data_IF_551093672427
#
_entry.id   IF_551093672427
#
_cell.length_a   1.000
_cell.length_b   1.000
_cell.length_c   1.000
_cell.angle_alpha   90.00
_cell.angle_beta   90.00
_cell.angle_gamma   90.00
#
_symmetry.space_group_name_H-M   'P 1'
#
loop_
_entity.id
_entity.type
_entity.pdbx_description
1 polymer ?
#
# COMPACT_ATOMS: atom_id res chain seq x y z
N UNK A 1 20.71 6.22 -12.91
CA UNK A 1 20.44 6.68 -11.68
C UNK A 1 19.03 6.94 -11.72
N UNK A 2 18.03 5.82 -11.37
CA UNK A 2 16.03 5.86 -11.91
C UNK A 2 16.33 6.27 -10.42
N UNK A 3 16.02 8.12 -10.81
CA UNK A 3 15.39 8.61 -9.03
C UNK A 3 14.27 7.71 -8.94
N UNK A 4 13.35 6.91 -7.97
CA UNK A 4 12.66 6.21 -7.06
C UNK A 4 11.72 7.45 -7.32
N UNK A 5 10.68 7.13 -8.61
CA UNK A 5 9.21 7.83 -8.54
C UNK A 5 8.78 7.89 -7.66
N UNK A 6 8.00 8.82 -6.66
CA UNK A 6 7.10 8.93 -5.87
C UNK A 6 5.79 9.00 -6.40
N UNK A 7 4.62 8.00 -6.22
CA UNK A 7 3.23 8.41 -7.11
C UNK A 7 3.01 9.28 -5.74
N UNK A 8 1.28 9.19 -6.49
CA UNK A 8 -0.07 10.12 -6.02
C UNK A 8 -0.98 9.22 -5.77
N UNK A 9 -1.55 9.04 -4.82
CA UNK A 9 -2.61 8.29 -4.47
C UNK A 9 -4.01 9.00 -5.24
N UNK A 10 -4.68 7.94 -5.73
CA UNK A 10 -6.66 9.21 -6.13
C UNK A 10 -7.35 9.31 -4.65
N UNK A 11 -6.69 8.77 -3.72
CA UNK A 11 -7.76 8.70 -2.29
C UNK A 11 -8.21 10.30 -2.24
N UNK A 12 -7.00 11.24 -2.21
CA UNK A 12 -7.35 12.78 -1.96
C UNK A 12 -8.59 13.80 -2.83
N UNK A 13 -9.04 13.06 -4.58
CA UNK A 13 -9.56 13.43 -5.28
C UNK A 13 -10.68 12.36 -5.74
N UNK A 14 -11.05 12.01 -4.46
CA UNK A 14 -12.87 11.22 -4.90
C UNK A 14 -13.70 11.92 -5.26
N UNK A 15 -14.03 13.00 -4.60
CA UNK A 15 -14.81 14.29 -5.16
C UNK A 15 -14.76 14.76 -6.96
N UNK A 16 -13.58 13.92 -7.44
CA UNK A 16 -13.52 14.09 -9.03
C UNK A 16 -13.87 12.88 -9.87
N UNK A 17 -13.95 13.07 -10.71
CA UNK A 17 -13.82 11.60 -11.66
C UNK A 17 -12.92 11.27 -11.98
N UNK A 18 -12.29 9.98 -12.07
CA UNK A 18 -11.01 9.36 -12.27
C UNK A 18 -10.34 10.72 -13.22
N UNK A 19 -10.90 10.52 -14.45
CA UNK A 19 -9.92 11.54 -15.62
C UNK A 19 -9.43 12.77 -15.07
N UNK A 20 -10.75 13.75 -14.45
CA UNK A 20 -9.87 14.52 -13.55
C UNK A 20 -9.01 14.59 -12.53
N UNK A 21 -8.96 13.78 -12.02
CA UNK A 21 -7.80 13.01 -11.00
C UNK A 21 -6.41 12.98 -11.71
N UNK A 22 -6.39 11.60 -12.83
CA UNK A 22 -5.41 11.40 -13.59
C UNK A 22 -5.14 12.73 -14.43
N UNK A 23 -5.79 13.46 -14.83
CA UNK A 23 -5.36 14.84 -15.29
C UNK A 23 -4.53 15.68 -14.59
N UNK A 24 -4.77 16.04 -12.85
CA UNK A 24 -4.38 16.73 -12.32
C UNK A 24 -2.83 16.59 -11.53
N UNK A 25 -3.03 14.99 -11.26
CA UNK A 25 -2.03 14.12 -10.85
C UNK A 25 -0.82 14.17 -12.11
N UNK A 26 -1.00 13.73 -13.12
CA UNK A 26 0.25 13.99 -14.24
C UNK A 26 0.85 15.00 -14.47
N UNK A 27 0.29 16.31 -14.04
CA UNK A 27 1.00 17.65 -13.60
C UNK A 27 2.37 17.23 -13.03
N UNK A 28 2.47 16.44 -11.98
CA UNK A 28 3.69 16.45 -10.80
C UNK A 28 4.23 15.02 -11.43
N UNK A 29 3.69 13.51 -11.38
CA UNK A 29 4.21 12.83 -11.21
C UNK A 29 3.72 11.96 -12.81
N UNK A 30 4.03 10.63 -13.28
CA UNK A 30 4.08 9.55 -13.97
C UNK A 30 3.85 8.74 -13.45
N UNK A 31 3.82 8.60 -12.11
CA UNK A 31 3.40 7.10 -11.25
C UNK A 31 2.06 7.55 -10.15
N UNK A 32 1.33 6.45 -10.48
CA UNK A 32 -0.40 7.05 -10.12
C UNK A 32 -0.76 5.88 -9.21
N UNK A 33 -1.64 5.77 -8.11
CA UNK A 33 -1.99 4.62 -7.47
C UNK A 33 -3.69 5.10 -7.45
N UNK A 34 -4.29 4.23 -7.93
CA UNK A 34 -5.75 4.09 -8.00
C UNK A 34 -5.94 3.77 -7.14
N UNK A 35 -7.04 4.39 -6.14
CA UNK A 35 -8.11 3.78 -5.00
C UNK A 35 -9.24 3.28 -5.70
N UNK A 36 -9.71 2.30 -6.17
CA UNK A 36 -10.78 1.57 -7.00
C UNK A 36 -12.10 1.35 -6.50
N UNK A 37 -12.49 2.52 -5.51
CA UNK A 37 -13.00 2.99 -5.29
C UNK A 37 -14.67 4.07 -5.59
N UNK A 38 -15.90 4.15 -5.27
CA UNK A 38 -16.44 5.36 -5.74
C UNK A 38 -16.51 5.75 -7.44
N UNK A 39 -16.25 7.00 -7.44
CA UNK A 39 -15.73 7.59 -8.62
C UNK A 39 -14.57 7.64 -9.75
N UNK A 40 -13.80 6.27 -8.79
CA UNK A 40 -12.68 5.91 -9.50
C UNK A 40 -12.78 4.15 -9.30
N UNK A 41 -13.68 3.82 -9.62
CA UNK A 41 -14.40 2.40 -10.08
C UNK A 41 -13.88 1.67 -11.13
N UNK A 42 -12.77 1.25 -11.83
CA UNK A 42 -12.05 0.56 -12.57
C UNK A 42 -13.20 -0.48 -13.15
N UNK A 43 -14.28 -0.36 -12.58
CA UNK A 43 -15.37 -1.38 -13.40
C UNK A 43 -15.50 -0.84 -14.07
N UNK A 44 -15.90 0.93 -14.21
CA UNK A 44 -16.81 1.60 -15.17
C UNK A 44 -16.08 2.90 -15.82
N UNK A 45 -14.33 2.49 -15.39
CA UNK A 45 -13.61 3.73 -15.34
C UNK A 45 -12.40 3.03 -16.17
N UNK A 46 -12.40 2.11 -16.10
CA UNK A 46 -11.18 1.21 -16.93
C UNK A 46 -10.43 2.13 -18.03
N UNK A 47 -11.35 1.80 -19.27
CA UNK A 47 -10.93 2.90 -20.33
C UNK A 47 -9.77 4.47 -19.93
N UNK A 48 -10.33 5.04 -18.68
CA UNK A 48 -10.28 6.48 -18.99
C UNK A 48 -8.80 6.25 -18.42
N UNK A 49 -7.74 5.02 -17.99
CA UNK A 49 -6.74 4.82 -17.87
C UNK A 49 -6.03 4.65 -19.57
N UNK A 50 -6.22 4.14 -20.28
CA UNK A 50 -5.73 4.15 -21.52
C UNK A 50 -5.42 5.73 -22.30
N UNK A 51 -5.86 6.64 -21.71
CA UNK A 51 -5.90 7.74 -21.95
C UNK A 51 -5.10 8.71 -21.56
N UNK A 52 -3.78 8.11 -20.63
CA UNK A 52 -2.90 8.69 -20.08
C UNK A 52 -1.50 7.75 -20.37
N UNK A 53 -0.35 8.46 -20.44
CA UNK A 53 0.71 7.66 -20.53
C UNK A 53 1.48 7.69 -18.59
N UNK A 54 1.10 7.14 -18.37
CA UNK A 54 0.86 6.92 -16.66
C UNK A 54 1.30 5.21 -15.80
N UNK A 55 2.35 4.87 -15.15
CA UNK A 55 2.26 4.09 -14.26
C UNK A 55 1.64 3.83 -13.73
N UNK A 56 0.55 2.58 -13.43
CA UNK A 56 0.00 2.30 -12.18
C UNK A 56 -0.02 0.97 -11.72
N UNK A 57 -0.59 1.87 -10.29
CA UNK A 57 -0.70 0.56 -8.79
C UNK A 57 -1.73 0.72 -8.56
N UNK A 58 -2.92 -0.06 -8.38
CA UNK A 58 -4.10 -0.42 -8.09
C UNK A 58 -4.59 -0.47 -6.65
N UNK A 59 -5.08 0.04 -5.82
CA UNK A 59 -6.02 -0.08 -4.25
C UNK A 59 -7.20 -0.52 -5.05
N UNK A 60 -7.23 -2.17 -4.04
CA UNK A 60 -9.03 -2.19 -4.02
C UNK A 60 -9.33 -1.87 -3.22
N UNK A 61 -10.51 -2.11 -3.36
CA UNK A 61 -12.06 -1.45 -2.90
C UNK A 61 -11.85 -1.24 -1.21
N UNK A 62 -11.98 -0.51 -0.46
CA UNK A 62 -11.63 -0.24 0.86
C UNK A 62 -13.11 -0.56 1.44
N UNK A 63 -13.99 0.15 1.15
CA UNK A 63 -15.48 0.13 2.16
C UNK A 63 -16.24 -1.43 2.44
N UNK A 64 -16.45 -2.23 0.90
CA UNK A 64 -16.95 -3.37 0.69
C UNK A 64 -16.22 -4.77 0.48
N UNK A 65 -15.02 -4.68 0.59
CA UNK A 65 -14.26 -6.05 0.53
C UNK A 65 -13.44 -6.44 1.91
N UNK A 66 -14.19 -7.27 2.23
CA UNK A 66 -13.44 -8.34 3.66
C UNK A 66 -13.27 -9.34 3.25
N UNK A 67 -11.60 -9.73 3.26
CA UNK A 67 -11.35 -11.02 2.89
C UNK A 67 -10.91 -11.93 4.10
N UNK A 68 -11.59 -11.50 5.37
CA UNK A 68 -11.50 -11.73 6.99
C UNK A 68 -12.87 -12.43 7.29
N UNK A 69 -13.99 -11.95 6.15
CA UNK A 69 -15.17 -12.60 6.54
C UNK A 69 -15.17 -14.03 6.88
N UNK A 70 -15.99 -14.02 8.14
CA UNK A 70 -15.95 -15.12 8.13
C UNK A 70 -17.60 -15.80 7.68
N UNK A 71 -18.52 -15.18 7.23
CA UNK A 71 -19.13 -15.66 6.42
C UNK A 71 -18.43 -15.61 5.07
N UNK A 72 -18.50 -17.11 4.44
CA UNK A 72 -18.29 -17.90 3.39
C UNK A 72 -18.77 -17.07 2.00
N UNK A 73 -19.39 -17.01 2.44
CA UNK A 73 -20.60 -16.45 1.39
C UNK A 73 -20.01 -14.67 0.73
N UNK A 74 -19.70 -13.99 1.34
CA UNK A 74 -19.03 -12.56 1.41
C UNK A 74 -17.59 -13.05 1.40
N UNK A 75 -16.99 -13.99 2.26
CA UNK A 75 -15.59 -14.12 1.78
C UNK A 75 -15.20 -14.18 0.38
N UNK A 76 -16.56 -15.44 -0.52
CA UNK A 76 -15.22 -15.93 -1.69
C UNK A 76 -16.17 -14.70 -2.77
N UNK A 77 -17.06 -14.17 -2.42
CA UNK A 77 -17.58 -12.88 -2.89
C UNK A 77 -16.48 -11.82 -3.01
N UNK A 78 -16.04 -11.33 -2.01
CA UNK A 78 -14.96 -10.35 -2.01
C UNK A 78 -13.57 -10.73 -3.04
N UNK A 79 -13.09 -12.51 -2.89
CA UNK A 79 -12.40 -12.80 -3.68
C UNK A 79 -12.60 -12.71 -5.42
N UNK A 80 -13.88 -12.93 -5.74
CA UNK A 80 -14.02 -12.72 -7.29
C UNK A 80 -13.92 -11.63 -6.94
N UNK A 81 -14.41 -10.85 -6.63
CA UNK A 81 -14.08 -9.12 -7.04
C UNK A 81 -12.76 -8.55 -6.88
N UNK A 82 -11.96 -9.26 -6.54
CA UNK A 82 -10.33 -9.01 -6.40
C UNK A 82 -10.18 -9.65 -7.96
N UNK A 83 -10.21 -11.25 -7.76
CA UNK A 83 -10.05 -11.90 -9.10
C UNK A 83 -10.45 -10.61 -10.32
N UNK A 84 -11.75 -10.28 -10.47
CA UNK A 84 -12.03 -9.15 -11.46
C UNK A 84 -11.69 -8.23 -11.77
N UNK A 85 -11.09 -7.66 -10.70
CA UNK A 85 -10.10 -6.22 -10.57
C UNK A 85 -8.71 -6.48 -11.28
N UNK A 86 -8.27 -7.96 -10.27
CA UNK A 86 -6.64 -8.36 -11.03
C UNK A 86 -7.23 -8.34 -12.94
N UNK A 87 -7.97 -8.58 -12.80
CA UNK A 87 -8.16 -8.90 -14.80
C UNK A 87 -7.68 -7.34 -15.24
N UNK A 88 -8.64 -6.17 -14.51
CA UNK A 88 -8.34 -4.90 -14.92
C UNK A 88 -7.23 -4.32 -14.88
N UNK A 89 -6.25 -4.73 -13.86
CA UNK A 89 -4.59 -4.48 -13.63
C UNK A 89 -4.43 -5.06 -14.36
N UNK A 90 -4.63 -6.15 -14.99
CA UNK A 90 -3.36 -6.74 -16.04
C UNK A 90 -3.39 -5.79 -17.24
N UNK A 91 -5.00 -5.31 -17.96
CA UNK A 91 -5.69 -4.81 -19.20
C UNK A 91 -4.65 -3.56 -19.17
N UNK A 92 -5.06 -2.41 -17.87
CA UNK A 92 -4.39 -1.42 -17.74
C UNK A 92 -2.70 -1.16 -17.75
N UNK A 93 -2.14 -2.10 -17.65
CA UNK A 93 -0.73 -2.43 -17.10
C UNK A 93 -0.39 -2.16 -15.44
N UNK A 94 -1.32 -2.39 -14.59
CA UNK A 94 -1.14 -2.06 -12.96
C UNK A 94 0.08 -2.90 -12.77
N UNK A 95 0.93 -2.58 -11.77
CA UNK A 95 2.05 -3.32 -11.64
C UNK A 95 1.44 -4.18 -10.28
N UNK A 96 1.03 -3.82 -9.10
CA UNK A 96 0.32 -3.92 -8.27
C UNK A 96 -0.61 -3.69 -7.63
N UNK A 97 -1.35 -4.66 -6.71
CA UNK A 97 -3.22 -4.61 -6.26
C UNK A 97 -2.84 -4.58 -5.01
N UNK A 98 -3.02 -3.96 -4.03
CA UNK A 98 -2.93 -3.75 -2.90
C UNK A 98 -4.27 -4.27 -2.29
N UNK A 99 -3.92 -4.68 -1.26
CA UNK A 99 -5.38 -5.77 -0.67
C UNK A 99 -5.07 -5.10 0.64
N UNK A 100 -6.81 -4.96 1.59
CA UNK A 100 -6.80 -5.29 2.67
C UNK A 100 -6.37 -6.34 3.32
N UNK A 101 -5.83 -6.73 4.49
CA UNK A 101 -6.51 -8.00 5.65
C UNK A 101 -7.90 -8.37 6.14
N UNK A 102 -8.68 -7.33 5.82
CA UNK A 102 -9.71 -7.17 6.08
C UNK A 102 -9.60 -7.40 7.91
N UNK A 103 -11.07 -7.24 8.55
CA UNK A 103 -11.33 -6.54 10.01
C UNK A 103 -12.93 -7.56 10.26
N UNK A 104 -12.98 -7.56 11.98
CA UNK A 104 -13.81 -8.18 12.50
C UNK A 104 -14.62 -6.45 12.99
N UNK A 105 -16.20 -7.49 13.63
CA UNK A 105 -16.27 -6.79 14.50
C UNK A 105 -16.54 -6.33 15.82
N UNK A 106 -16.12 -8.23 15.93
CA UNK A 106 -16.03 -8.07 17.74
C UNK A 106 -14.71 -9.30 17.78
N UNK A 107 -14.16 -8.89 19.04
CA UNK A 107 -12.96 -9.71 19.43
C UNK A 107 -13.43 -11.28 19.75
N UNK A 108 -14.63 -11.79 19.62
CA UNK A 108 -15.53 -12.94 20.08
C UNK A 108 -15.04 -13.68 18.82
N UNK A 109 -15.23 -12.89 17.39
CA UNK A 109 -15.04 -13.34 15.70
C UNK A 109 -13.93 -13.41 15.26
N UNK A 110 -12.77 -12.91 16.27
CA UNK A 110 -11.48 -13.38 15.96
C UNK A 110 -10.53 -14.18 15.11
N UNK A 111 -11.02 -15.39 15.84
CA UNK A 111 -10.69 -17.02 15.62
C UNK A 111 -11.29 -17.20 14.34
N UNK A 112 -12.38 -17.07 13.96
CA UNK A 112 -12.96 -16.99 13.11
C UNK A 112 -12.73 -16.74 11.62
N UNK A 113 -12.87 -15.28 12.20
CA UNK A 113 -12.16 -14.28 11.08
C UNK A 113 -10.69 -14.69 10.69
N UNK A 114 -9.70 -15.12 11.65
CA UNK A 114 -8.77 -15.49 11.19
C UNK A 114 -8.51 -16.87 10.31
N UNK A 115 -9.49 -17.50 10.53
CA UNK A 115 -9.38 -18.89 9.63
C UNK A 115 -10.10 -18.61 8.52
N UNK A 116 -10.96 -17.44 7.91
CA UNK A 116 -11.61 -17.13 7.38
C UNK A 116 -10.21 -16.09 6.00
N UNK A 117 -9.80 -15.25 6.53
CA UNK A 117 -7.96 -14.58 6.47
C UNK A 117 -7.23 -15.53 5.49
N UNK A 118 -6.82 -17.18 6.28
CA UNK A 118 -6.04 -17.89 6.14
C UNK A 118 -6.09 -18.40 4.43
N UNK A 119 -7.33 -18.89 5.16
CA UNK A 119 -8.18 -19.33 3.49
C UNK A 119 -8.17 -18.50 2.48
N UNK A 120 -8.16 -17.20 2.39
CA UNK A 120 -8.45 -16.11 2.27
C UNK A 120 -6.90 -15.56 1.07
N UNK A 121 -6.16 -16.03 1.97
CA UNK A 121 -4.11 -15.62 1.55
C UNK A 121 -4.14 -17.02 0.40
N UNK A 122 -4.70 -18.62 1.38
CA UNK A 122 -4.55 -19.39 0.12
C UNK A 122 -5.30 -19.48 -1.60
N UNK A 123 -6.37 -18.53 -1.07
CA UNK A 123 -7.27 -18.12 -2.37
C UNK A 123 -6.56 -17.77 -3.54
N UNK A 124 -6.12 -16.21 -2.79
CA UNK A 124 -4.87 -15.06 -3.53
C UNK A 124 -4.06 -15.78 -3.60
N UNK A 125 -2.77 -16.65 -3.28
CA UNK A 125 -2.18 -17.23 -3.81
C UNK A 125 -2.44 -18.34 -5.01
N UNK A 126 -3.21 -18.61 -5.33
CA UNK A 126 -4.11 -19.33 -6.23
C UNK A 126 -4.15 -18.66 -7.72
N UNK A 127 -4.78 -17.49 -7.19
CA UNK A 127 -5.17 -16.10 -8.31
C UNK A 127 -3.74 -15.69 -9.08
N UNK A 128 -3.06 -15.22 -8.15
CA UNK A 128 -1.40 -14.91 -8.27
C UNK A 128 -0.47 -15.82 -9.13
N UNK A 129 -1.03 -16.86 -9.64
CA UNK A 129 -0.62 -17.48 -10.70
C UNK A 129 -1.13 -17.43 -11.96
N UNK A 130 -2.43 -16.81 -11.94
CA UNK A 130 -3.16 -16.67 -12.67
C UNK A 130 -2.88 -15.61 -13.40
N UNK A 131 -2.36 -14.41 -12.73
CA UNK A 131 -2.76 -12.90 -13.38
C UNK A 131 -1.37 -12.41 -12.90
N UNK A 132 -0.85 -10.98 -14.24
CA UNK A 132 0.24 -10.50 -14.01
C UNK A 132 0.50 -9.41 -13.17
N UNK A 133 -0.22 -8.97 -12.48
CA UNK A 133 -0.26 -8.26 -11.55
C UNK A 133 0.14 -8.80 -10.05
N UNK A 134 0.53 -7.95 -9.30
CA UNK A 134 1.68 -8.40 -7.94
C UNK A 134 0.74 -7.74 -7.20
N UNK A 135 -0.55 -9.09 -6.16
CA UNK A 135 -0.99 -8.85 -5.22
C UNK A 135 -0.53 -8.63 -4.08
N UNK A 136 -0.91 -7.69 -3.52
CA UNK A 136 0.17 -7.48 -2.33
C UNK A 136 -1.02 -6.85 -1.16
N UNK A 137 -0.48 -7.88 0.17
CA UNK A 137 -1.11 -7.55 1.52
C UNK A 137 -0.82 -6.35 2.37
N UNK A 138 -1.64 -5.11 2.83
CA UNK A 138 -0.91 -4.15 3.15
C UNK A 138 -1.53 -4.38 5.00
N UNK A 139 -0.36 -3.31 5.95
CA UNK A 139 -0.39 -3.76 6.84
C UNK A 139 -1.65 -2.66 7.78
N UNK A 140 -2.46 -2.66 8.25
CA UNK A 140 -3.23 -1.88 8.80
C UNK A 140 -3.10 -0.99 10.03
N UNK A 141 -3.68 0.01 10.08
CA UNK A 141 -3.57 0.86 11.35
C UNK A 141 -4.07 0.62 12.59
N UNK A 142 -4.65 1.39 13.88
CA UNK A 142 -4.49 1.20 14.61
C UNK A 142 -5.89 0.67 15.00
N UNK A 143 -6.50 0.24 14.29
CA UNK A 143 -7.91 -0.12 14.23
C UNK A 143 -7.96 -1.51 15.11
N UNK A 144 -8.15 -1.72 16.53
CA UNK A 144 -8.06 -2.86 16.77
C UNK A 144 -8.59 -4.27 16.31
N UNK A 145 -9.92 -3.53 15.13
CA UNK A 145 -10.59 -4.91 14.18
C UNK A 145 -10.08 -5.28 13.52
N UNK A 146 -8.88 -4.34 12.85
CA UNK A 146 -7.92 -4.89 11.27
C UNK A 146 -7.18 -5.95 11.72
N UNK A 147 -6.56 -7.21 11.08
CA UNK A 147 -5.94 -7.69 10.95
C UNK A 147 -4.04 -7.17 10.49
N UNK A 148 -3.52 -8.18 10.54
CA UNK A 148 -2.49 -7.31 9.98
C UNK A 148 -1.63 -5.65 10.49
N UNK A 149 -1.40 -5.86 12.13
CA UNK A 149 -1.15 -4.44 12.42
C UNK A 149 0.41 -4.53 13.04
N UNK A 150 0.86 -5.42 12.84
CA UNK A 150 2.44 -6.16 13.07
C UNK A 150 2.85 -7.26 12.42
N UNK A 151 4.62 -7.28 12.15
CA UNK A 151 4.80 -8.13 11.24
C UNK A 151 4.78 -9.89 11.75
N UNK A 152 3.58 -10.10 12.14
CA UNK A 152 3.22 -11.40 12.08
C UNK A 152 2.50 -12.28 11.31
N UNK A 153 2.30 -11.75 10.08
CA UNK A 153 1.92 -12.26 9.24
C UNK A 153 2.75 -12.29 7.64
N UNK A 154 3.94 -11.43 7.86
CA UNK A 154 4.85 -11.78 6.77
C UNK A 154 5.79 -12.95 6.52
N UNK A 155 6.00 -13.70 7.43
CA UNK A 155 6.53 -14.91 7.24
C UNK A 155 5.30 -16.30 5.94
N UNK A 156 4.08 -15.82 6.37
CA UNK A 156 2.58 -16.66 5.90
C UNK A 156 3.03 -16.06 4.38
N UNK A 157 2.81 -14.66 4.32
CA UNK A 157 3.17 -13.85 2.76
C UNK A 157 3.72 -14.20 2.03
N UNK A 158 5.17 -14.40 2.55
CA UNK A 158 6.19 -14.84 1.84
C UNK A 158 6.33 -16.64 1.43
N UNK A 159 5.96 -17.48 2.37
CA UNK A 159 5.61 -18.73 2.26
C UNK A 159 4.62 -18.63 0.81
N UNK A 160 3.46 -17.81 0.15
CA UNK A 160 2.55 -17.81 -0.38
C UNK A 160 3.24 -17.13 -1.85
N UNK A 161 4.19 -16.42 -1.86
CA UNK A 161 4.78 -16.06 -2.55
C UNK A 161 3.68 -14.49 -3.05
N UNK A 162 3.09 -14.00 -1.75
CA UNK A 162 2.46 -12.78 -1.95
C UNK A 162 3.02 -11.74 -1.70
N UNK A 163 2.98 -10.73 -2.24
CA UNK A 163 3.25 -9.55 -1.80
C UNK A 163 2.86 -8.46 -0.65
N UNK A 164 3.82 -7.61 0.10
CA UNK A 164 3.42 -6.80 1.25
C UNK A 164 4.37 -5.81 0.85
N UNK A 165 2.89 -4.73 1.24
CA UNK A 165 2.26 -3.43 1.43
C UNK A 165 3.39 -2.93 2.69
N UNK A 166 4.27 -1.96 2.56
CA UNK A 166 4.30 -1.19 4.03
C UNK A 166 3.70 0.24 3.97
N UNK A 167 2.24 0.38 4.52
CA UNK A 167 2.15 1.54 5.48
C UNK A 167 2.20 2.23 6.29
N UNK A 168 3.60 3.07 6.17
CA UNK A 168 4.46 3.77 7.06
C UNK A 168 3.03 4.34 7.95
N UNK A 169 2.61 5.08 7.75
CA UNK A 169 1.86 5.65 8.89
C UNK A 169 1.22 4.68 10.17
N UNK A 170 0.31 3.23 9.26
CA UNK A 170 -0.37 2.36 9.75
C UNK A 170 0.85 2.01 11.08
N UNK A 171 1.66 1.39 10.10
CA UNK A 171 2.86 1.02 11.26
C UNK A 171 3.70 2.02 12.69
N UNK A 172 3.14 3.24 12.06
CA UNK A 172 4.06 4.46 13.40
C UNK A 172 2.67 4.38 14.25
N UNK A 173 1.35 4.37 13.82
CA UNK A 173 0.65 4.11 15.05
C UNK A 173 0.24 2.90 16.13
N UNK A 174 0.74 2.40 14.94
CA UNK A 174 0.78 1.02 15.76
C UNK A 174 1.98 0.70 16.76
N UNK A 175 2.98 1.42 16.76
CA UNK A 175 4.22 1.58 17.25
C UNK A 175 5.53 0.55 16.99
N UNK A 176 4.81 -0.62 15.51
CA UNK A 176 5.69 -1.47 14.86
C UNK A 176 6.59 -0.46 13.82
N UNK A 177 6.70 0.78 13.57
CA UNK A 177 7.06 1.00 12.41
C UNK A 177 8.69 0.45 11.94
N UNK A 178 9.67 0.02 13.21
CA UNK A 178 11.12 -0.37 13.37
C UNK A 178 11.12 -1.48 12.67
N UNK A 179 10.04 -2.02 13.51
CA UNK A 179 10.06 -3.68 13.48
C UNK A 179 9.65 -4.43 11.75
N UNK A 180 8.35 -3.97 11.39
CA UNK A 180 8.70 -3.86 10.00
C UNK A 180 9.84 -3.86 8.86
N UNK A 181 10.11 -2.31 9.53
CA UNK A 181 11.57 -1.83 8.43
C UNK A 181 12.70 -3.15 8.79
N UNK A 182 13.34 -3.62 10.04
CA UNK A 182 13.97 -4.81 9.89
C UNK A 182 13.58 -5.67 9.79
N UNK A 183 12.48 -6.48 9.22
CA UNK A 183 12.10 -7.35 8.62
C UNK A 183 12.14 -6.97 6.55
N UNK A 184 11.70 -5.98 6.63
CA UNK A 184 11.85 -5.20 5.27
C UNK A 184 10.74 -6.22 4.06
N UNK A 185 11.55 -6.19 2.90
CA UNK A 185 10.51 -7.31 2.23
C UNK A 185 9.29 -6.13 1.04
N UNK A 186 9.29 -5.06 1.90
CA UNK A 186 8.04 -4.47 1.25
C UNK A 186 8.25 -4.53 -0.35
N UNK A 187 7.38 -4.21 -1.46
CA UNK A 187 7.22 -4.05 -2.45
C UNK A 187 6.98 -3.44 -3.26
N UNK A 188 6.18 -2.19 -2.13
CA UNK A 188 5.18 -1.24 -2.37
C UNK A 188 5.40 -0.92 -0.96
N UNK A 189 4.91 0.85 -0.67
CA UNK A 189 5.36 1.74 0.06
C UNK A 189 4.06 2.70 0.09
N UNK A 190 3.19 2.71 1.17
CA UNK A 190 2.20 4.24 1.86
C UNK A 190 2.72 5.25 2.45
N UNK A 191 3.15 6.04 1.95
CA UNK A 191 3.86 7.15 2.48
C UNK A 191 2.41 8.71 3.02
N UNK A 192 2.43 8.70 3.97
CA UNK A 192 1.79 9.56 5.09
C UNK A 192 2.27 9.82 6.82
N UNK A 193 2.13 10.56 7.16
CA UNK A 193 2.13 10.99 8.25
C UNK A 193 1.34 11.43 9.22
N UNK A 194 1.82 11.03 10.72
CA UNK A 194 0.47 11.11 12.15
C UNK A 194 2.05 11.36 13.18
N UNK A 195 1.12 11.54 14.38
CA UNK A 195 1.78 12.30 15.43
C UNK A 195 1.49 10.39 16.58
N UNK A 196 1.84 9.64 16.23
CA UNK A 196 1.37 7.84 16.57
C UNK A 196 0.26 8.12 17.44
N UNK A 197 -0.66 8.60 17.77
CA UNK A 197 -1.76 8.79 18.33
C UNK A 197 -3.39 8.43 17.66
N UNK A 198 -3.56 8.38 16.16
CA UNK A 198 -4.27 8.13 15.53
C UNK A 198 -3.73 8.31 13.97
N UNK A 199 -4.08 7.36 13.04
CA UNK A 199 -3.90 7.59 11.65
C UNK A 199 -4.38 8.77 10.87
N UNK A 200 -3.83 10.07 10.62
CA UNK A 200 -4.03 11.08 10.23
C UNK A 200 -3.84 11.65 9.32
N UNK A 201 -3.16 10.86 8.00
CA UNK A 201 -2.86 10.90 6.97
C UNK A 201 -2.25 12.56 6.43
N UNK A 202 -1.31 12.86 7.62
CA UNK A 202 -0.52 13.94 7.65
C UNK A 202 0.37 13.81 6.38
N UNK A 203 0.69 15.07 5.98
CA UNK A 203 1.74 15.42 4.79
C UNK A 203 3.16 14.90 5.53
N UNK A 204 3.71 14.05 4.58
CA UNK A 204 5.10 13.52 4.75
C UNK A 204 6.01 14.95 5.73
N UNK A 205 6.82 14.57 7.20
CA UNK A 205 7.17 15.72 7.52
C UNK A 205 6.23 16.88 8.40
N UNK A 206 4.53 16.53 8.18
CA UNK A 206 4.02 17.53 9.34
C UNK A 206 3.76 16.63 10.43
N UNK A 207 4.07 15.66 10.81
CA UNK A 207 3.62 14.89 12.27
C UNK A 207 5.58 14.46 12.43
N UNK A 208 5.20 12.89 13.32
CA UNK A 208 6.31 12.78 13.89
C UNK A 208 7.33 11.64 13.25
N UNK A 209 7.00 11.09 11.85
CA UNK A 209 7.67 10.11 11.44
C UNK A 209 8.89 10.50 11.07
N UNK A 210 10.02 9.72 11.83
CA UNK A 210 11.54 9.78 10.80
C UNK A 210 11.68 9.24 9.22
N UNK A 211 11.27 10.21 8.49
CA UNK A 211 11.22 9.69 6.36
C UNK A 211 12.62 9.93 6.67
N UNK A 212 14.01 10.54 6.71
CA UNK A 212 14.80 10.23 6.86
C UNK A 212 15.33 8.58 6.76
N UNK A 213 14.99 8.39 7.81
CA UNK A 213 14.83 7.35 8.53
C UNK A 213 14.30 5.82 7.42
N UNK A 214 12.94 6.08 7.49
CA UNK A 214 12.33 5.39 6.84
C UNK A 214 13.06 4.90 5.55
N UNK A 215 13.41 6.19 4.37
CA UNK A 215 13.95 6.13 3.26
C UNK A 215 15.27 5.48 2.88
N UNK A 216 15.90 5.31 4.14
CA UNK A 216 17.36 4.55 4.25
C UNK A 216 16.85 3.12 4.32
N UNK A 217 15.97 2.93 4.94
CA UNK A 217 15.33 1.60 5.18
C UNK A 217 14.94 0.73 4.22
N UNK A 218 13.91 1.18 3.49
CA UNK A 218 13.07 0.75 2.39
C UNK A 218 13.80 0.19 0.93
N UNK A 219 13.36 -0.79 0.73
CA UNK A 219 13.80 -2.06 -0.30
C UNK A 219 14.24 -0.73 -1.55
N UNK A 220 15.39 -0.93 -2.08
CA UNK A 220 15.50 0.14 -3.73
C UNK A 220 14.29 -0.06 -4.88
N UNK A 221 13.99 -1.63 -4.65
CA UNK A 221 13.00 -1.54 -5.54
C UNK A 221 11.23 -1.59 -5.43
N UNK A 222 11.04 -1.55 -4.55
CA UNK A 222 9.84 -0.90 -3.77
C UNK A 222 9.58 0.29 -4.19
N UNK A 223 7.92 0.28 -4.71
CA UNK A 223 7.38 1.82 -5.44
C UNK A 223 7.00 2.62 -4.33
N UNK A 224 6.53 3.59 -4.49
CA UNK A 224 6.41 4.86 -3.04
C UNK A 224 5.17 5.67 -3.84
N UNK A 225 4.47 5.26 -3.12
CA UNK A 225 3.08 6.30 -3.21
C UNK A 225 2.61 7.59 -2.16
N UNK A 226 2.23 8.53 -1.82
CA UNK A 226 1.85 9.34 -1.11
C UNK A 226 0.45 9.35 -0.84
N UNK A 227 -0.22 9.14 0.04
CA UNK A 227 -1.54 8.86 0.72
C UNK A 227 -1.97 10.33 1.28
N UNK A 228 -2.36 11.46 0.24
CA UNK A 228 -2.48 12.54 1.03
C UNK A 228 -3.76 13.06 1.43
N UNK A 229 -4.36 13.92 2.23
CA UNK A 229 -5.89 14.07 2.13
C UNK A 229 -6.16 15.37 1.01
N UNK A 230 -4.86 15.76 0.59
CA UNK A 230 -5.78 16.67 -1.00
C UNK A 230 -4.11 16.93 -1.74
N UNK A 231 -4.50 17.30 -2.76
CA UNK A 231 -3.40 17.58 -3.90
C UNK A 231 -2.16 17.85 -3.32
N UNK A 232 -2.52 19.43 -3.12
CA UNK A 232 -1.59 20.44 -2.54
C UNK A 232 -0.31 19.58 -1.08
N UNK A 233 -1.09 18.80 -0.32
CA UNK A 233 -0.61 17.86 0.94
C UNK A 233 0.25 17.14 -0.01
N UNK A 234 -0.07 16.47 -0.96
CA UNK A 234 1.24 15.65 -1.75
C UNK A 234 2.03 16.19 -2.21
N UNK A 235 1.86 17.77 -2.85
CA UNK A 235 2.80 18.55 -3.70
C UNK A 235 3.81 18.60 -2.70
N UNK A 236 3.41 19.15 -0.96
CA UNK A 236 4.38 19.49 0.27
C UNK A 236 4.89 18.47 0.84
N UNK A 237 4.33 17.17 0.58
CA UNK A 237 5.22 15.92 1.07
C UNK A 237 5.97 15.24 -0.12
N UNK A 238 5.77 15.34 -1.17
CA UNK A 238 6.82 14.98 -2.28
C UNK A 238 7.97 16.38 -2.07
N UNK A 239 7.59 17.51 -2.06
CA UNK A 239 8.60 18.51 -1.96
C UNK A 239 9.59 17.87 -0.74
N UNK A 240 9.24 18.05 0.75
CA UNK A 240 9.70 17.45 1.68
C UNK A 240 10.91 16.25 1.75
N UNK A 241 10.19 15.05 0.56
CA UNK A 241 10.98 13.59 0.98
C UNK A 241 11.95 14.00 -0.25
N UNK A 242 11.87 14.95 -1.70
CA UNK A 242 12.91 15.22 -2.18
C UNK A 242 14.21 16.07 -1.20
N UNK A 243 13.66 16.92 -0.34
CA UNK A 243 14.55 17.45 0.54
C UNK A 243 15.49 16.67 1.42
N UNK A 244 15.00 15.67 1.68
CA UNK A 244 16.15 15.06 2.29
C UNK A 244 17.35 14.10 2.19
N UNK A 245 18.24 14.49 2.95
CA UNK A 245 19.43 13.78 2.43
C UNK A 245 19.80 12.44 1.49
N UNK A 246 20.38 12.37 0.67
CA UNK A 246 20.79 11.07 0.17
C UNK A 246 20.80 9.87 0.40
N UNK A 247 20.88 8.81 0.38
CA UNK A 247 21.07 7.44 0.72
C UNK A 247 22.99 7.66 0.72
N UNK A 248 23.17 7.86 2.22
CA UNK A 248 24.12 7.42 2.56
C UNK A 248 24.39 6.17 3.00
N UNK A 249 25.12 5.67 1.78
CA UNK A 249 25.63 4.09 1.69
C UNK A 249 26.40 3.69 3.01
N UNK A 250 25.76 2.68 3.67
CA UNK A 250 26.34 1.94 5.14
C UNK A 250 27.52 1.25 4.62
N UNK A 251 27.93 1.20 3.63
CA UNK A 251 28.70 0.20 3.41
C UNK A 251 30.48 1.23 3.69
N UNK A 252 30.26 1.86 4.33
CA UNK A 252 31.77 2.49 5.08
C UNK A 252 32.01 2.36 6.20
N UNK A 253 30.84 1.54 6.95
CA UNK A 253 31.59 1.26 8.71
C UNK A 253 31.65 -0.17 8.89
N UNK A 254 32.19 -1.00 8.33
CA UNK A 254 32.28 -2.48 8.36
C UNK A 254 33.61 -2.75 8.12
N UNK A 255 34.58 -1.67 6.94
CA UNK A 255 35.51 -1.91 6.77
C UNK A 255 36.83 -0.84 7.63
N UNK A 256 35.98 -0.13 8.83
CA UNK A 256 37.14 -0.04 9.97
C UNK A 256 37.24 -0.84 11.17
N UNK A 257 36.88 -1.85 11.44
CA UNK A 257 36.92 -2.67 12.63
C UNK A 257 38.05 -3.49 12.19
N UNK A 258 38.79 -3.70 11.51
CA UNK A 258 39.58 -4.88 11.05
C UNK A 258 41.06 -4.30 10.98
N UNK A 259 41.57 -3.04 11.54
CA UNK A 259 42.99 -2.63 11.69
C UNK A 259 43.09 -2.15 13.18
N UNK A 260 42.83 -3.24 14.08
CA UNK A 260 43.99 -2.72 15.57
C UNK A 260 43.68 -4.18 16.06
#
# INVERSE_FOLDING_TARGET
MLESHIGCSTCCLMDRSLAEALELISTQTDFVEILADGPHSLFSAEETCYSFDLQYTVHAPTADINIASDNEHMRRAAIRVLADLSSVCDRIGATRLVIHPGHIWGEEMRYAAARALDRSLDDLAALQREVDVRLAIENMGAWDICFFRDPGLLSRLSALELGFVLDVGHAHVNGNLEAFLEEGGAIHVHLHDNCGSRDAHLGCGEGSIDFSRVMQALPRGATKVIEPTSFDQYTRSLEHLRSLPPEQSLHRRAERIELF
#
